data_IF_641289153553
#
_entry.id   IF_641289153553
#
_cell.length_a   1.000
_cell.length_b   1.000
_cell.length_c   1.000
_cell.angle_alpha   90.00
_cell.angle_beta   90.00
_cell.angle_gamma   90.00
#
_symmetry.space_group_name_H-M   'P 1'
#
loop_
_entity.id
_entity.type
_entity.pdbx_description
1 polymer ?
#
# COMPACT_ATOMS: atom_id res chain seq x y z
N UNK A 1 12.90 24.39 -2.13
CA UNK A 1 12.41 23.63 -1.85
C UNK A 1 11.99 22.69 -3.17
N UNK A 2 11.67 22.04 -3.62
CA UNK A 2 11.14 21.60 -4.31
C UNK A 2 10.28 20.11 -3.98
N UNK A 3 8.92 20.53 -4.13
CA UNK A 3 7.62 19.48 -3.14
C UNK A 3 8.22 17.92 -4.62
N UNK A 4 7.96 16.66 -4.16
CA UNK A 4 8.11 15.59 -4.19
C UNK A 4 7.43 14.83 -5.77
N UNK A 5 7.15 15.86 -6.35
CA UNK A 5 6.35 15.48 -7.51
C UNK A 5 7.51 16.09 -8.57
N UNK A 6 7.82 17.07 -8.48
CA UNK A 6 8.68 17.88 -9.20
C UNK A 6 10.68 17.00 -9.51
N UNK A 7 10.72 16.47 -8.03
CA UNK A 7 11.67 15.31 -8.40
C UNK A 7 11.34 14.07 -8.98
N UNK A 8 10.10 13.03 -9.15
CA UNK A 8 9.44 12.51 -9.72
C UNK A 8 9.29 12.58 -11.23
N UNK A 9 9.22 13.95 -11.44
CA UNK A 9 8.76 14.16 -13.27
C UNK A 9 10.28 14.39 -13.87
N UNK A 10 11.72 13.99 -12.99
CA UNK A 10 12.57 13.69 -13.62
C UNK A 10 12.99 12.30 -14.21
N UNK A 11 12.01 11.44 -13.39
CA UNK A 11 12.06 9.86 -13.98
C UNK A 11 12.01 9.79 -15.25
N UNK A 12 12.66 9.24 -16.12
CA UNK A 12 12.24 8.95 -17.72
C UNK A 12 11.30 7.96 -17.56
N UNK A 13 10.31 8.31 -18.74
CA UNK A 13 9.69 7.48 -19.00
C UNK A 13 9.69 6.72 -20.18
N UNK A 14 9.95 5.53 -20.65
CA UNK A 14 9.98 4.48 -21.99
C UNK A 14 8.97 5.32 -23.31
N UNK A 15 9.70 5.78 -23.74
CA UNK A 15 9.28 6.43 -24.99
C UNK A 15 8.04 5.60 -25.72
N UNK A 16 6.89 6.22 -25.97
CA UNK A 16 5.42 5.07 -27.02
C UNK A 16 6.06 4.30 -27.53
N UNK A 17 7.26 4.84 -28.76
CA UNK A 17 7.58 3.47 -30.04
C UNK A 17 8.38 2.21 -29.13
N UNK A 18 8.64 2.41 -28.24
CA UNK A 18 9.50 1.28 -27.34
C UNK A 18 7.98 0.45 -26.70
N UNK A 19 6.83 0.14 -26.97
CA UNK A 19 5.47 -0.50 -26.61
C UNK A 19 5.28 -0.89 -28.03
N UNK A 20 5.09 -2.16 -28.25
CA UNK A 20 4.29 -3.48 -27.06
C UNK A 20 6.29 -3.40 -26.41
N UNK A 21 6.44 -4.06 -25.43
CA UNK A 21 7.52 -4.53 -24.86
C UNK A 21 8.23 -5.86 -25.58
N UNK A 22 9.57 -5.72 -25.43
CA UNK A 22 9.78 -7.12 -26.22
C UNK A 22 11.00 -8.00 -25.50
N UNK A 23 11.18 -8.01 -23.74
CA UNK A 23 11.37 -8.74 -22.93
C UNK A 23 12.81 -8.34 -22.91
N UNK A 24 13.73 -8.83 -21.61
CA UNK A 24 14.85 -9.39 -21.59
C UNK A 24 16.22 -8.82 -22.80
N UNK A 25 16.11 -9.78 -23.68
CA UNK A 25 16.57 -9.96 -25.08
C UNK A 25 16.61 -8.50 -25.78
N UNK A 26 15.02 -7.70 -25.97
CA UNK A 26 15.46 -6.63 -26.42
C UNK A 26 15.54 -5.13 -25.91
N UNK A 27 13.75 -4.46 -25.53
CA UNK A 27 14.27 -3.06 -24.38
C UNK A 27 13.80 -3.41 -23.49
N UNK A 28 14.18 -4.55 -22.85
CA UNK A 28 14.11 -4.88 -21.32
C UNK A 28 12.79 -4.78 -20.80
N UNK A 29 11.64 -4.03 -21.60
CA UNK A 29 10.10 -3.93 -21.06
C UNK A 29 9.08 -5.19 -20.92
N UNK A 30 8.31 -5.72 -19.95
CA UNK A 30 7.54 -6.24 -19.87
C UNK A 30 6.61 -6.81 -21.36
N UNK A 31 6.69 -7.73 -21.87
CA UNK A 31 5.95 -8.23 -23.53
C UNK A 31 4.14 -7.98 -22.98
N UNK A 32 3.91 -8.13 -21.83
CA UNK A 32 2.81 -8.06 -21.64
C UNK A 32 2.20 -6.52 -21.25
N UNK A 33 2.93 -5.30 -21.17
CA UNK A 33 2.99 -3.56 -21.55
C UNK A 33 2.56 -3.79 -23.34
N UNK A 34 1.71 -3.49 -23.42
CA UNK A 34 1.46 -3.11 -24.98
C UNK A 34 1.45 -1.80 -25.51
N UNK A 35 1.00 -0.87 -24.19
CA UNK A 35 1.31 0.47 -24.41
C UNK A 35 2.24 1.27 -23.20
N UNK A 36 2.37 2.27 -23.39
CA UNK A 36 3.32 3.29 -22.15
C UNK A 36 2.38 3.95 -21.13
N UNK A 37 1.02 3.48 -21.48
CA UNK A 37 -0.42 4.03 -19.91
C UNK A 37 0.10 2.91 -19.26
N UNK A 38 0.04 1.75 -19.87
CA UNK A 38 0.30 0.30 -19.26
C UNK A 38 1.27 0.33 -17.88
N UNK A 39 2.60 1.12 -18.41
CA UNK A 39 3.68 1.40 -17.39
C UNK A 39 3.66 1.84 -16.76
N UNK A 40 2.81 3.52 -17.00
CA UNK A 40 2.55 4.91 -16.27
C UNK A 40 1.76 3.96 -15.25
N UNK A 41 0.74 3.19 -15.60
CA UNK A 41 -0.22 3.06 -14.53
C UNK A 41 0.66 1.66 -13.49
N UNK A 42 1.26 1.12 -13.51
CA UNK A 42 2.16 0.41 -12.79
C UNK A 42 2.88 1.42 -11.62
N UNK A 43 3.21 2.19 -12.29
CA UNK A 43 4.20 2.91 -11.65
C UNK A 43 3.40 4.00 -10.92
N UNK A 44 2.19 4.56 -11.05
CA UNK A 44 1.40 5.75 -10.22
C UNK A 44 0.71 5.27 -9.88
N UNK A 45 0.07 4.19 -10.00
CA UNK A 45 -1.29 4.04 -9.48
C UNK A 45 -1.17 2.45 -8.69
N UNK A 46 -0.63 1.46 -9.68
CA UNK A 46 -1.09 -0.27 -9.22
C UNK A 46 0.22 -0.59 -8.50
N UNK A 47 1.56 -0.14 -8.42
CA UNK A 47 2.83 -0.26 -7.70
C UNK A 47 3.34 0.05 -6.78
N UNK A 48 3.80 1.54 -7.35
CA UNK A 48 4.73 2.05 -6.46
C UNK A 48 4.07 2.83 -5.53
N UNK A 49 3.58 4.48 -6.73
CA UNK A 49 2.89 5.59 -6.00
C UNK A 49 1.88 5.09 -4.70
N UNK A 50 1.07 4.41 -4.80
CA UNK A 50 0.42 3.92 -3.86
C UNK A 50 0.52 3.90 -2.40
N UNK A 51 1.93 2.95 -2.19
CA UNK A 51 2.64 2.60 -0.83
C UNK A 51 3.40 3.82 -0.34
N UNK A 52 3.92 5.07 -1.31
CA UNK A 52 5.25 5.51 -0.90
C UNK A 52 5.29 7.08 -2.01
N UNK A 53 5.01 8.18 -1.77
CA UNK A 53 5.15 9.53 -1.99
C UNK A 53 6.78 9.07 -2.94
N UNK A 54 6.66 9.23 -4.31
CA UNK A 54 7.92 8.79 -5.23
C UNK A 54 8.11 10.52 -5.41
N UNK A 55 9.74 11.02 -4.97
CA UNK A 55 10.34 11.56 -5.47
C UNK A 55 10.45 12.51 -4.21
N UNK A 56 9.85 12.37 -3.04
CA UNK A 56 10.33 12.06 -1.56
C UNK A 56 12.56 11.90 -1.08
N UNK A 57 12.26 12.26 -0.52
CA UNK A 57 14.26 12.46 -0.23
C UNK A 57 14.68 11.06 -0.46
N UNK A 58 13.89 10.15 0.46
CA UNK A 58 14.14 9.05 0.97
C UNK A 58 13.94 8.37 -0.03
N UNK A 59 13.35 8.16 -1.34
CA UNK A 59 13.25 7.81 -2.51
C UNK A 59 14.34 7.96 -3.59
N UNK A 60 14.43 9.29 -3.66
CA UNK A 60 15.91 9.95 -4.56
C UNK A 60 17.00 9.63 -4.30
N UNK A 61 17.64 9.27 -2.96
CA UNK A 61 18.26 8.80 -1.88
C UNK A 61 18.77 7.19 -2.08
N UNK A 62 19.97 6.62 -2.12
CA UNK A 62 20.05 4.69 -1.68
C UNK A 62 20.97 5.88 -0.02
N UNK A 63 19.73 5.02 0.67
CA UNK A 63 20.99 4.87 2.25
C UNK A 63 22.27 4.70 2.50
N UNK A 64 23.30 4.55 2.62
CA UNK A 64 24.47 4.02 2.95
C UNK A 64 24.42 3.07 4.25
N UNK A 65 23.63 2.90 4.47
CA UNK A 65 23.56 1.32 6.18
C UNK A 65 23.37 0.21 4.68
N UNK A 66 22.63 0.66 3.57
CA UNK A 66 22.75 -0.85 2.52
C UNK A 66 23.63 -1.31 2.01
N UNK A 67 24.92 -0.62 2.01
CA UNK A 67 26.60 -0.63 1.92
C UNK A 67 26.71 0.09 0.31
N UNK A 68 27.73 -0.76 -0.26
CA UNK A 68 28.60 -0.25 -1.33
C UNK A 68 28.20 -1.22 -2.63
N UNK A 69 27.65 -1.03 -3.79
CA UNK A 69 27.23 -1.70 -5.09
C UNK A 69 28.21 -1.25 -6.13
N UNK A 70 28.84 -1.94 -7.22
CA UNK A 70 29.13 -1.93 -7.82
C UNK A 70 28.68 -1.05 -9.05
N UNK A 71 27.13 -1.09 -9.01
CA UNK A 71 26.06 0.40 -9.87
C UNK A 71 24.83 0.61 -8.98
N UNK A 72 24.71 1.75 -9.34
CA UNK A 72 23.17 2.53 -9.23
C UNK A 72 22.21 1.39 -9.63
N UNK A 73 22.47 0.87 -9.99
CA UNK A 73 21.31 -0.13 -10.99
C UNK A 73 21.10 -1.68 -9.56
N UNK A 74 22.57 -1.90 -9.07
CA UNK A 74 22.45 -2.93 -8.00
C UNK A 74 22.06 -1.83 -6.91
N UNK A 75 22.18 -1.11 -6.47
CA UNK A 75 21.94 -0.49 -5.29
C UNK A 75 20.72 -0.40 -5.38
N UNK A 76 19.84 -0.45 -6.06
CA UNK A 76 18.00 -0.46 -6.17
C UNK A 76 17.67 -1.46 -5.90
N UNK A 77 18.31 -2.36 -6.62
CA UNK A 77 17.72 -4.07 -6.48
C UNK A 77 17.77 -4.11 -5.05
N UNK A 78 18.59 -4.50 -4.37
CA UNK A 78 19.04 -4.42 -3.13
C UNK A 78 18.08 -3.52 -1.96
N UNK A 79 17.34 -2.15 -2.54
CA UNK A 79 16.99 -1.28 -2.02
C UNK A 79 15.30 -2.03 -1.62
N UNK A 80 14.85 -2.31 -2.91
CA UNK A 80 13.19 -2.76 -3.10
C UNK A 80 13.23 -4.34 -2.17
N UNK A 81 13.96 -4.94 -2.11
CA UNK A 81 14.47 -5.98 -1.28
C UNK A 81 14.29 -5.89 0.60
N UNK A 82 14.33 -4.93 1.03
CA UNK A 82 14.41 -4.39 1.98
C UNK A 82 13.32 -4.13 3.03
N UNK A 83 13.29 -5.16 3.96
CA UNK A 83 11.59 -5.21 4.92
C UNK A 83 11.05 -6.70 4.49
N UNK A 84 10.02 -6.36 4.85
CA UNK A 84 8.72 -7.72 4.70
C UNK A 84 7.99 -7.46 3.34
N UNK A 85 7.90 -6.08 2.98
CA UNK A 85 7.56 -5.82 1.73
C UNK A 85 7.88 -6.15 0.39
N UNK A 86 9.64 -7.10 0.57
CA UNK A 86 10.20 -7.33 -0.79
C UNK A 86 9.90 -7.94 -1.75
N UNK A 87 8.77 -8.98 -1.42
CA UNK A 87 8.57 -9.99 -2.18
C UNK A 87 7.14 -9.30 -3.17
N UNK A 88 6.31 -8.32 -2.77
CA UNK A 88 5.77 -7.46 -3.40
C UNK A 88 6.38 -6.37 -3.53
N UNK A 89 7.31 -5.55 -3.88
CA UNK A 89 7.89 -4.72 -4.26
C UNK A 89 8.94 -5.59 -5.51
N UNK A 90 9.25 -6.31 -5.36
CA UNK A 90 10.34 -7.38 -6.60
C UNK A 90 8.97 -7.80 -7.93
N UNK A 91 8.02 -8.08 -7.40
CA UNK A 91 6.50 -8.46 -8.17
C UNK A 91 6.33 -7.15 -8.84
N UNK A 92 6.00 -6.65 -8.29
CA UNK A 92 5.86 -5.25 -8.96
C UNK A 92 6.93 -4.27 -9.95
N UNK A 93 7.99 -4.57 -9.60
CA UNK A 93 9.29 -3.98 -10.70
C UNK A 93 9.10 -5.08 -11.99
N UNK A 94 9.18 -6.53 -11.29
CA UNK A 94 8.65 -7.29 -12.53
C UNK A 94 7.78 -7.32 -13.60
N UNK A 95 6.77 -6.29 -13.29
CA UNK A 95 5.76 -6.28 -14.36
C UNK A 95 6.06 -5.16 -14.97
N UNK A 96 7.14 -4.66 -14.91
CA UNK A 96 7.72 -3.22 -16.08
C UNK A 96 8.64 -3.58 -16.63
N UNK A 97 9.50 -5.17 -16.32
CA UNK A 97 10.38 -5.20 -16.65
C UNK A 97 11.81 -4.99 -15.59
N UNK A 98 12.19 -5.59 -15.20
CA UNK A 98 13.33 -5.52 -13.81
C UNK A 98 14.23 -5.12 -14.36
N UNK A 99 15.38 -5.06 -15.12
CA UNK A 99 16.77 -4.58 -15.36
C UNK A 99 16.44 -3.50 -16.30
N UNK A 100 15.22 -2.95 -17.06
CA UNK A 100 15.19 -1.60 -17.83
C UNK A 100 14.65 -0.63 -16.59
N UNK A 101 13.61 -1.55 -15.67
CA UNK A 101 13.02 -0.22 -14.92
C UNK A 101 14.51 -0.27 -13.94
N UNK A 102 14.83 -1.09 -13.10
CA UNK A 102 16.29 -0.80 -12.57
C UNK A 102 17.25 0.52 -13.11
N UNK A 103 17.65 0.31 -14.64
CA UNK A 103 18.23 1.19 -14.72
C UNK A 103 17.70 2.58 -14.75
N UNK A 104 15.98 2.99 -15.25
CA UNK A 104 15.24 3.79 -14.85
C UNK A 104 15.32 4.72 -13.71
N UNK A 105 15.15 4.09 -12.70
CA UNK A 105 15.60 4.36 -11.45
C UNK A 105 17.06 4.83 -10.61
N UNK A 106 17.88 3.93 -11.30
CA UNK A 106 19.06 4.04 -11.02
C UNK A 106 19.69 5.45 -11.95
N UNK A 107 19.78 5.82 -13.16
CA UNK A 107 19.52 6.76 -13.93
C UNK A 107 18.86 8.19 -13.20
N UNK A 108 17.69 7.56 -12.87
CA UNK A 108 16.48 9.10 -12.07
C UNK A 108 17.51 9.79 -10.70
N UNK A 109 18.39 8.81 -10.01
CA UNK A 109 18.74 8.81 -8.77
C UNK A 109 20.01 9.73 -8.77
N UNK A 110 21.01 8.69 -9.97
CA UNK A 110 22.38 9.39 -10.24
C UNK A 110 22.21 10.47 -10.95
N UNK A 111 21.26 10.81 -11.42
CA UNK A 111 21.26 12.70 -12.14
C UNK A 111 21.03 13.63 -10.79
N UNK A 112 20.13 12.97 -10.04
CA UNK A 112 19.90 14.06 -8.75
C UNK A 112 20.56 14.24 -7.89
N UNK A 113 21.98 13.22 -7.86
CA UNK A 113 23.08 13.15 -7.14
C UNK A 113 23.87 13.84 -7.06
N UNK A 114 24.23 13.69 -8.99
CA UNK A 114 25.20 14.76 -9.52
C UNK A 114 24.73 16.16 -9.69
N UNK A 115 23.43 16.57 -9.17
CA UNK A 115 23.36 18.36 -8.80
C UNK A 115 22.04 18.35 -9.87
N UNK A 116 20.99 17.29 -10.59
CA UNK A 116 20.30 17.73 -11.75
C UNK A 116 19.35 18.07 -10.54
N UNK A 117 18.38 19.61 -10.82
CA UNK A 117 16.98 20.16 -10.39
C UNK A 117 15.82 19.91 -11.76
N UNK A 118 14.70 19.82 -11.09
CA UNK A 118 13.34 19.85 -11.81
C UNK A 118 13.43 21.24 -12.47
N UNK A 119 13.10 21.07 -13.71
CA UNK A 119 13.06 22.38 -14.78
C UNK A 119 12.02 23.65 -14.13
N UNK A 120 11.17 22.99 -13.75
CA UNK A 120 10.25 24.03 -13.32
C UNK A 120 10.20 24.39 -11.69
N UNK A 121 10.52 26.00 -11.64
CA UNK A 121 10.83 26.73 -9.99
C UNK A 121 9.00 26.46 -9.77
N UNK A 122 8.64 25.59 -8.37
CA UNK A 122 7.89 26.15 -8.05
C UNK A 122 7.89 27.61 -7.52
N UNK A 123 6.13 27.88 -7.71
CA UNK A 123 6.14 29.27 -6.89
C UNK A 123 5.67 29.05 -5.81
N UNK A 124 6.60 30.57 -4.88
CA UNK A 124 5.33 30.34 -3.66
C UNK A 124 4.38 31.16 -3.56
N UNK A 125 3.32 30.88 -2.48
CA UNK A 125 1.98 31.38 -2.10
C UNK A 125 2.40 32.67 -1.93
N UNK A 126 1.88 33.75 -2.60
CA UNK A 126 2.07 35.20 -2.39
C UNK A 126 0.87 35.73 -1.47
N UNK A 127 -0.06 35.39 -1.63
CA UNK A 127 -1.34 35.99 -1.31
C UNK A 127 -1.73 35.43 0.07
N UNK A 128 -3.29 35.04 0.51
CA UNK A 128 -3.90 34.43 1.76
C UNK A 128 -3.04 33.27 1.98
N UNK A 129 -3.16 32.66 1.04
CA UNK A 129 -2.40 30.79 1.31
C UNK A 129 -1.04 31.18 2.36
N UNK A 130 -0.49 32.32 2.32
CA UNK A 130 0.75 32.02 3.46
C UNK A 130 0.37 32.18 4.65
N UNK A 131 -1.04 32.84 4.64
CA UNK A 131 -1.61 32.69 6.20
C UNK A 131 -1.83 31.15 6.71
N UNK A 132 -1.90 30.08 5.77
CA UNK A 132 -1.98 28.92 6.44
C UNK A 132 -0.98 28.18 7.17
N UNK A 133 -1.40 27.71 8.63
CA UNK A 133 -0.70 27.43 9.61
C UNK A 133 -1.21 25.41 9.78
N UNK A 134 -0.32 24.91 9.56
CA UNK A 134 -0.48 23.52 9.69
C UNK A 134 0.23 22.89 10.82
N UNK A 135 -0.58 21.99 11.28
CA UNK A 135 -0.37 21.40 12.61
C UNK A 135 -0.12 19.67 12.34
N UNK A 136 0.81 19.10 12.23
CA UNK A 136 1.10 17.60 11.71
C UNK A 136 1.53 16.73 13.68
N UNK A 137 0.48 15.88 13.16
CA UNK A 137 0.83 14.68 14.13
C UNK A 137 0.76 13.29 13.37
N UNK A 138 1.35 12.56 14.08
CA UNK A 138 1.13 10.99 13.56
C UNK A 138 0.39 10.29 14.71
N UNK A 139 -1.10 9.20 14.42
CA UNK A 139 -1.64 9.03 15.08
C UNK A 139 -1.92 7.14 15.28
N UNK A 140 -0.58 6.63 14.61
CA UNK A 140 0.60 5.44 14.82
C UNK A 140 1.29 5.26 15.39
N UNK A 141 2.00 4.04 15.46
CA UNK A 141 3.34 4.19 16.40
C UNK A 141 4.25 3.89 15.60
N UNK A 142 5.50 4.25 15.66
CA UNK A 142 6.71 4.55 14.26
C UNK A 142 6.78 3.21 13.24
N UNK A 143 6.83 2.47 14.08
CA UNK A 143 6.14 0.82 13.19
C UNK A 143 5.31 0.38 12.24
N UNK A 144 3.97 1.00 12.42
CA UNK A 144 3.12 0.83 12.35
C UNK A 144 2.80 1.65 10.54
N UNK A 145 2.46 0.63 9.44
CA UNK A 145 1.95 1.35 8.01
C UNK A 145 0.77 1.44 8.28
N UNK A 146 0.24 2.84 8.32
CA UNK A 146 -1.78 3.06 7.66
C UNK A 146 -1.22 3.18 6.10
N UNK A 147 -2.34 2.13 6.09
CA UNK A 147 -2.63 2.16 4.58
C UNK A 147 -3.77 2.78 4.13
N UNK A 148 -5.28 2.62 4.92
CA UNK A 148 -6.23 3.14 4.85
C UNK A 148 -6.84 4.15 5.48
N UNK A 149 -7.96 4.67 5.74
CA UNK A 149 -8.45 5.68 6.73
C UNK A 149 -10.22 5.65 5.69
N UNK A 150 -11.18 5.99 7.32
CA UNK A 150 -12.20 6.36 6.92
C UNK A 150 -12.45 7.29 7.83
N UNK A 151 -13.11 8.52 6.98
CA UNK A 151 -13.84 9.68 8.11
C UNK A 151 -15.24 10.18 8.44
N UNK A 152 -16.02 9.58 7.48
CA UNK A 152 -17.54 9.22 6.74
C UNK A 152 -17.81 8.27 6.00
N UNK A 153 -19.43 8.24 5.76
CA UNK A 153 -20.06 7.24 4.56
C UNK A 153 -19.80 8.80 2.98
N UNK A 154 -19.73 7.84 1.98
CA UNK A 154 -19.22 8.51 0.86
C UNK A 154 -20.76 8.81 0.58
N UNK A 155 -21.55 7.99 0.96
CA UNK A 155 -22.83 8.14 0.59
C UNK A 155 -23.59 9.69 1.26
N UNK A 156 -23.24 9.23 2.42
CA UNK A 156 -23.71 10.57 3.19
C UNK A 156 -22.44 11.60 4.00
N UNK A 157 -21.83 12.34 3.61
CA UNK A 157 -20.59 12.98 3.98
C UNK A 157 -21.25 13.86 5.54
N UNK A 158 -22.53 13.76 6.12
CA UNK A 158 -23.16 14.07 7.17
C UNK A 158 -23.18 13.02 7.96
N UNK A 159 -22.89 12.08 8.00
CA UNK A 159 -22.86 11.02 8.63
C UNK A 159 -22.02 10.95 9.79
N UNK A 160 -20.82 11.16 9.95
CA UNK A 160 -20.03 10.86 11.10
C UNK A 160 -19.30 12.52 11.41
N UNK A 161 -20.20 13.30 11.46
CA UNK A 161 -19.96 15.23 11.29
C UNK A 161 -18.66 15.01 12.57
N UNK A 162 -17.49 15.63 12.81
CA UNK A 162 -16.53 15.79 14.10
C UNK A 162 -16.34 14.65 14.66
N UNK A 163 -16.83 13.47 14.04
CA UNK A 163 -17.10 11.90 14.56
C UNK A 163 -15.51 11.06 14.35
N UNK A 164 -15.22 9.98 14.98
CA UNK A 164 -13.91 9.38 14.91
C UNK A 164 -13.76 8.75 13.86
N UNK A 165 -12.26 9.04 13.19
CA UNK A 165 -11.65 8.62 12.11
C UNK A 165 -10.83 7.31 12.40
N UNK A 166 -11.06 6.22 11.37
CA UNK A 166 -10.63 4.54 11.24
C UNK A 166 -9.75 4.47 10.46
N UNK A 167 -8.55 3.79 10.89
CA UNK A 167 -7.47 3.52 9.50
C UNK A 167 -7.70 1.86 9.81
N UNK A 168 -6.94 1.74 8.71
CA UNK A 168 -6.21 0.54 8.19
C UNK A 168 -5.03 0.00 8.02
N UNK A 169 -3.90 -0.66 9.18
CA UNK A 169 -2.50 -0.85 9.16
C UNK A 169 -2.21 -2.23 8.15
N UNK A 170 -3.36 -2.36 7.59
CA UNK A 170 -3.06 -3.72 6.30
C UNK A 170 -1.68 -4.52 6.77
N UNK A 171 -0.74 -4.70 6.38
CA UNK A 171 0.30 -5.95 6.86
C UNK A 171 0.87 -5.56 8.16
N UNK A 172 0.98 -4.31 8.38
CA UNK A 172 1.99 -4.23 9.55
C UNK A 172 1.51 -4.47 11.02
N UNK A 173 0.06 -4.11 11.06
CA UNK A 173 -0.33 -5.09 12.76
C UNK A 173 -1.75 -5.08 12.70
N UNK A 174 -2.42 -6.01 14.05
CA UNK A 174 -3.65 -6.05 13.43
C UNK A 174 -4.12 -4.98 15.07
N UNK A 175 -3.68 -4.05 14.67
CA UNK A 175 -3.99 -2.63 15.44
C UNK A 175 -4.59 -1.55 14.97
N UNK A 176 -6.11 -1.34 14.60
CA UNK A 176 -6.43 -0.38 13.90
C UNK A 176 -6.36 0.93 14.40
N UNK A 177 -5.39 2.13 14.00
CA UNK A 177 -5.80 3.17 15.13
C UNK A 177 -7.28 4.10 14.63
N UNK A 178 -7.18 4.82 15.75
CA UNK A 178 -8.71 5.44 15.70
C UNK A 178 -7.95 6.99 16.44
N UNK A 179 -8.76 8.18 15.40
CA UNK A 179 -8.18 9.55 16.29
C UNK A 179 -9.98 10.28 16.24
N UNK A 180 -10.11 10.75 17.35
CA UNK A 180 -10.34 11.97 17.80
C UNK A 180 -10.11 13.01 17.15
N UNK A 181 -10.44 13.75 15.68
CA UNK A 181 -9.81 14.46 15.46
C UNK A 181 -10.28 15.70 16.46
N UNK A 182 -11.34 16.24 17.05
CA UNK A 182 -11.60 17.65 17.85
C UNK A 182 -11.03 17.40 19.28
N UNK A 183 -10.43 16.21 19.70
CA UNK A 183 -10.15 16.21 21.16
C UNK A 183 -8.74 15.50 20.86
N UNK A 184 -7.51 15.31 19.91
CA UNK A 184 -6.42 15.38 18.93
C UNK A 184 -5.81 13.94 19.84
N UNK A 185 -6.98 13.05 19.87
CA UNK A 185 -6.41 11.74 20.94
C UNK A 185 -6.38 10.65 19.68
N UNK A 186 -4.97 10.02 19.67
CA UNK A 186 -5.27 8.32 19.07
C UNK A 186 -5.63 7.78 20.16
N UNK A 187 -6.16 6.33 19.35
CA UNK A 187 -6.12 5.03 19.96
C UNK A 187 -6.18 4.10 19.09
N UNK A 188 -6.48 2.42 19.92
CA UNK A 188 -6.19 1.79 18.82
C UNK A 188 -7.07 0.36 19.33
N UNK A 189 -7.16 -0.28 18.16
CA UNK A 189 -8.29 -1.49 18.46
C UNK A 189 -7.65 -2.67 17.88
N UNK A 190 -8.01 -4.22 18.80
CA UNK A 190 -7.01 -4.89 17.86
C UNK A 190 -8.16 -5.68 17.18
N UNK A 191 -7.93 -6.10 15.69
CA UNK A 191 -8.83 -6.46 15.04
C UNK A 191 -8.47 -8.48 15.37
N UNK A 192 -9.13 -8.91 15.45
CA UNK A 192 -9.24 -10.31 16.06
C UNK A 192 -9.64 -11.56 14.44
N UNK A 193 -8.58 -12.56 14.75
CA UNK A 193 -8.69 -13.40 13.37
C UNK A 193 -9.62 -14.60 14.49
N UNK A 194 -10.69 -15.27 13.74
CA UNK A 194 -11.28 -16.09 14.25
C UNK A 194 -10.39 -17.47 14.29
N UNK A 195 -8.84 -17.81 13.37
CA UNK A 195 -8.45 -19.19 13.65
C UNK A 195 -6.96 -18.66 13.68
N UNK A 196 -5.70 -18.62 15.18
CA UNK A 196 -4.61 -17.93 15.60
C UNK A 196 -3.81 -18.84 14.79
N UNK A 197 -4.41 -19.79 13.91
CA UNK A 197 -2.96 -20.56 13.09
C UNK A 197 -3.35 -19.33 11.70
N UNK A 198 -3.90 -18.22 11.58
CA UNK A 198 -4.10 -17.32 10.37
C UNK A 198 -2.61 -16.98 9.99
N UNK A 199 -2.00 -16.86 8.58
CA UNK A 199 -0.61 -16.71 8.57
C UNK A 199 -0.26 -14.68 9.39
N UNK A 200 0.47 -14.77 9.68
CA UNK A 200 1.21 -13.55 9.74
C UNK A 200 1.92 -12.87 9.12
N UNK A 201 2.13 -11.70 8.53
CA UNK A 201 3.19 -10.83 7.78
C UNK A 201 4.78 -10.77 8.35
N UNK A 202 4.60 -11.03 10.21
CA UNK A 202 5.91 -11.82 10.49
C UNK A 202 6.38 -13.03 10.05
N UNK A 203 5.81 -13.80 9.05
CA UNK A 203 6.63 -14.80 8.47
C UNK A 203 7.28 -14.44 7.37
N UNK A 204 6.74 -13.22 6.29
CA UNK A 204 7.14 -12.48 5.16
C UNK A 204 8.76 -12.58 5.06
N UNK A 205 9.52 -12.92 3.82
CA UNK A 205 10.60 -12.83 3.33
C UNK A 205 10.86 -11.45 3.21
N UNK A 206 12.34 -11.20 3.93
CA UNK A 206 12.84 -9.91 3.99
C UNK A 206 14.50 -9.61 4.00
N UNK A 207 15.14 -8.85 3.53
CA UNK A 207 16.42 -8.35 3.99
C UNK A 207 16.48 -7.33 4.89
N UNK A 208 17.73 -7.76 5.14
CA UNK A 208 17.54 -6.00 6.20
C UNK A 208 17.30 -4.51 6.05
N UNK A 209 16.65 -4.01 6.72
CA UNK A 209 16.22 -2.35 6.23
C UNK A 209 17.45 -1.22 6.79
N UNK A 210 17.63 -0.69 5.79
CA UNK A 210 18.59 0.50 6.48
C UNK A 210 17.71 1.29 7.83
N UNK A 211 16.81 1.70 8.34
CA UNK A 211 16.06 1.74 9.28
C UNK A 211 16.09 0.88 10.17
N UNK A 212 15.82 -0.56 10.56
CA UNK A 212 15.52 -1.26 11.67
C UNK A 212 15.82 -2.60 11.45
N UNK A 213 17.01 -2.35 10.87
CA UNK A 213 18.11 -3.99 10.43
C UNK A 213 17.12 -4.90 10.49
N UNK A 214 17.65 -5.61 10.78
CA UNK A 214 16.84 -7.42 10.71
C UNK A 214 15.77 -7.65 11.54
N UNK A 215 15.09 -6.42 12.12
CA UNK A 215 14.10 -6.29 12.98
C UNK A 215 12.62 -6.80 12.19
N UNK A 216 12.18 -7.95 12.38
CA UNK A 216 10.52 -7.85 12.08
C UNK A 216 9.54 -6.83 12.69
N UNK A 217 9.10 -5.95 12.02
CA UNK A 217 8.27 -5.22 12.71
C UNK A 217 6.77 -4.96 12.43
N UNK A 218 7.09 -5.84 11.05
CA UNK A 218 5.59 -5.89 10.58
C UNK A 218 4.73 -7.31 11.32
N UNK A 219 3.83 -7.56 11.54
CA UNK A 219 3.24 -8.64 12.25
C UNK A 219 1.53 -8.58 13.00
N UNK A 220 0.99 -8.87 11.26
CA UNK A 220 -0.39 -8.81 10.76
C UNK A 220 -1.41 -10.04 10.65
N UNK A 221 -2.39 -10.76 11.40
CA UNK A 221 -2.59 -12.00 10.65
C UNK A 221 -3.93 -11.24 10.31
N UNK A 222 -4.38 -10.41 10.08
CA UNK A 222 -5.90 -10.02 9.99
C UNK A 222 -5.77 -8.88 8.47
N UNK A 223 -4.36 -8.50 8.48
CA UNK A 223 -4.59 -7.74 6.95
C UNK A 223 -5.62 -7.13 6.34
N UNK A 224 -5.53 -5.93 7.54
CA UNK A 224 -7.28 -5.27 7.44
C UNK A 224 -6.86 -4.07 6.04
N UNK A 225 -7.81 -3.69 5.30
CA UNK A 225 -8.02 -2.99 4.35
C UNK A 225 -9.32 -2.27 4.01
N UNK A 226 -9.64 -1.32 3.38
CA UNK A 226 -10.26 -0.57 2.58
C UNK A 226 -11.21 -0.58 3.80
N UNK A 227 -11.49 -0.09 4.99
CA UNK A 227 -12.56 0.80 5.92
C UNK A 227 -13.45 1.58 5.28
N UNK A 228 -14.67 1.29 5.73
CA UNK A 228 -15.79 1.76 5.50
C UNK A 228 -17.06 2.31 6.45
N UNK A 229 -17.71 3.28 6.74
CA UNK A 229 -18.85 3.32 7.07
C UNK A 229 -20.62 2.95 6.25
N UNK A 230 -20.87 1.83 7.12
CA UNK A 230 -22.31 1.70 6.73
C UNK A 230 -23.25 3.29 6.83
N UNK A 231 -24.92 3.09 6.30
CA UNK A 231 -25.92 3.94 6.80
C UNK A 231 -25.89 4.23 8.38
N UNK A 232 -25.39 3.15 9.19
CA UNK A 232 -25.64 3.20 10.86
C UNK A 232 -24.82 3.49 11.45
N UNK A 233 -23.60 3.92 11.09
CA UNK A 233 -22.36 4.25 11.34
C UNK A 233 -21.31 3.06 11.84
N UNK A 234 -21.50 1.67 11.37
CA UNK A 234 -20.83 1.24 11.81
C UNK A 234 -19.63 1.15 10.39
N UNK A 235 -18.59 0.54 11.07
CA UNK A 235 -17.30 0.50 10.29
C UNK A 235 -16.98 -0.75 9.76
N UNK A 236 -16.76 -1.30 8.29
CA UNK A 236 -16.35 -2.12 7.82
C UNK A 236 -15.07 -2.56 7.22
N UNK A 237 -14.75 -3.52 7.56
CA UNK A 237 -13.14 -3.90 6.91
C UNK A 237 -13.43 -4.68 5.79
N UNK A 238 -12.52 -4.71 5.16
CA UNK A 238 -12.18 -6.01 4.34
C UNK A 238 -10.49 -6.59 5.15
N UNK A 239 -10.70 -7.59 5.46
CA UNK A 239 -9.75 -8.38 6.38
C UNK A 239 -10.03 -9.87 6.49
N UNK A 240 -8.49 -10.57 6.49
CA UNK A 240 -8.65 -12.06 6.89
C UNK A 240 -9.24 -12.38 7.95
N UNK A 241 -9.91 -13.31 8.13
CA UNK A 241 -10.73 -13.93 9.20
C UNK A 241 -10.30 -15.45 9.73
N UNK A 242 -9.51 -15.85 8.97
CA UNK A 242 -8.77 -17.65 8.55
C UNK A 242 -7.93 -17.72 7.75
N UNK A 243 -7.20 -19.13 8.08
CA UNK A 243 -6.30 -19.37 6.78
C UNK A 243 -6.82 -19.12 5.33
N UNK A 244 -6.41 -19.68 4.16
CA UNK A 244 -6.85 -19.42 3.05
C UNK A 244 -7.82 -20.45 2.58
N UNK A 245 -7.26 -21.61 2.98
CA UNK A 245 -7.94 -22.83 2.39
C UNK A 245 -9.82 -22.52 2.91
N UNK A 246 -10.60 -22.32 1.92
CA UNK A 246 -11.97 -22.47 2.12
C UNK A 246 -13.12 -23.34 2.69
N UNK A 247 -13.87 -23.15 3.09
CA UNK A 247 -14.59 -24.14 3.29
C UNK A 247 -15.44 -24.59 2.86
N UNK A 248 -15.84 -26.34 2.76
CA UNK A 248 -16.46 -26.80 2.12
C UNK A 248 -17.67 -26.51 1.40
N UNK A 249 -18.48 -25.98 1.81
CA UNK A 249 -19.11 -25.27 1.48
C UNK A 249 -19.18 -24.53 0.15
N UNK A 250 -17.82 -23.99 0.53
CA UNK A 250 -17.62 -22.85 -0.77
C UNK A 250 -17.10 -23.21 -1.87
N UNK A 251 -16.74 -24.76 -2.37
CA UNK A 251 -15.58 -25.61 -3.37
C UNK A 251 -16.83 -25.72 -3.83
N UNK A 252 -16.30 -26.66 -5.18
CA UNK A 252 -16.90 -27.54 -6.09
C UNK A 252 -17.98 -28.72 -5.32
N UNK A 253 -18.88 -28.41 -5.74
CA UNK A 253 -20.31 -30.02 -5.43
C UNK A 253 -21.09 -29.38 -4.21
N UNK A 254 -20.93 -28.31 -3.81
CA UNK A 254 -21.99 -27.54 -2.66
C UNK A 254 -22.97 -27.40 -3.60
N UNK A 255 -24.29 -27.47 -2.46
CA UNK A 255 -25.57 -26.73 -2.69
C UNK A 255 -25.34 -25.27 -2.38
N UNK A 256 -24.68 -24.55 -2.09
CA UNK A 256 -24.27 -23.49 -1.52
C UNK A 256 -24.25 -21.96 -3.01
N UNK A 257 -25.26 -21.76 -3.11
CA UNK A 257 -25.24 -20.25 -4.14
C UNK A 257 -24.02 -20.20 -4.77
N UNK A 258 -22.85 -19.92 -4.09
CA UNK A 258 -21.50 -18.93 -4.17
C UNK A 258 -21.17 -20.32 -5.12
N UNK A 259 -20.87 -21.55 -4.71
CA UNK A 259 -20.07 -22.04 -5.24
C UNK A 259 -21.05 -23.27 -6.01
N UNK A 260 -22.24 -22.44 -6.45
CA UNK A 260 -22.26 -23.31 -7.85
C UNK A 260 -21.99 -22.47 -8.86
N UNK A 261 -22.18 -21.01 -8.89
CA UNK A 261 -21.49 -20.02 -9.70
C UNK A 261 -19.60 -20.25 -9.60
N UNK A 262 -19.23 -19.68 -8.80
CA UNK A 262 -18.09 -20.06 -8.62
C UNK A 262 -16.99 -20.92 -7.54
N UNK A 263 -16.72 -21.57 -7.90
CA UNK A 263 -16.31 -22.42 -6.66
C UNK A 263 -14.70 -21.86 -6.40
N UNK A 264 -14.56 -21.63 -5.54
CA UNK A 264 -13.00 -21.27 -4.82
C UNK A 264 -12.48 -22.13 -4.03
N UNK A 265 -11.25 -22.91 -4.25
CA UNK A 265 -10.57 -23.65 -2.86
C UNK A 265 -10.00 -22.87 -1.72
N UNK A 266 -9.53 -21.23 -2.33
CA UNK A 266 -8.84 -20.31 -1.62
C UNK A 266 -9.58 -18.93 -1.39
N UNK A 267 -9.73 -18.77 -0.01
CA UNK A 267 -9.81 -17.05 -0.21
C UNK A 267 -9.12 -16.27 0.74
N UNK A 268 -8.71 -15.27 0.89
CA UNK A 268 -7.55 -14.36 1.72
C UNK A 268 -8.23 -13.67 2.90
N UNK A 269 -8.74 -12.26 2.09
CA UNK A 269 -9.44 -11.41 2.20
C UNK A 269 -11.37 -11.62 2.87
N UNK A 270 -11.87 -11.47 3.91
CA UNK A 270 -13.17 -11.54 3.80
C UNK A 270 -13.81 -9.90 4.67
N UNK A 271 -14.98 -10.21 5.27
CA UNK A 271 -14.89 -9.03 6.19
C UNK A 271 -15.35 -8.99 7.70
N UNK A 272 -15.05 -7.63 8.12
CA UNK A 272 -15.08 -7.67 9.93
C UNK A 272 -15.85 -6.28 9.54
N UNK A 273 -16.81 -6.12 10.88
CA UNK A 273 -17.52 -5.02 11.22
C UNK A 273 -17.62 -4.43 12.78
N UNK A 274 -17.08 -3.42 12.65
CA UNK A 274 -17.05 -3.02 13.66
C UNK A 274 -18.13 -1.85 14.07
N UNK A 275 -18.73 -2.01 15.20
CA UNK A 275 -19.61 -1.07 15.64
C UNK A 275 -19.25 -0.21 16.68
N UNK A 276 -19.10 0.87 16.74
CA UNK A 276 -18.44 1.80 17.76
C UNK A 276 -19.07 2.37 18.66
N UNK A 277 -20.58 1.88 18.47
CA UNK A 277 -21.26 2.03 19.89
C UNK A 277 -21.53 1.34 20.87
N UNK A 278 -20.75 -0.33 20.19
CA UNK A 278 -21.15 -1.37 21.40
C UNK A 278 -19.18 -1.43 21.66
N UNK A 279 -18.43 -1.33 20.66
CA UNK A 279 -17.58 -1.90 20.70
C UNK A 279 -17.18 -3.04 20.28
N UNK A 280 -18.39 -3.99 20.08
CA UNK A 280 -18.26 -5.10 19.44
C UNK A 280 -17.81 -5.52 17.64
N UNK A 281 -16.96 -6.37 17.70
CA UNK A 281 -16.29 -6.62 16.37
C UNK A 281 -17.26 -7.88 16.10
N UNK A 282 -17.43 -8.10 14.79
CA UNK A 282 -17.90 -9.13 13.98
C UNK A 282 -17.60 -9.64 12.51
N UNK A 283 -16.40 -10.77 12.63
CA UNK A 283 -16.29 -11.21 11.74
C UNK A 283 -16.99 -11.71 10.45
N UNK A 284 -16.83 -11.73 9.69
CA UNK A 284 -17.62 -12.42 8.74
C UNK A 284 -16.80 -13.28 7.81
N UNK A 285 -17.30 -14.73 7.80
CA UNK A 285 -16.31 -14.92 6.61
C UNK A 285 -17.29 -15.68 5.37
N UNK A 286 -16.29 -15.07 4.14
CA UNK A 286 -17.27 -15.40 2.71
C UNK A 286 -16.19 -16.06 1.70
N UNK A 287 -17.06 -16.72 1.05
CA UNK A 287 -16.86 -17.63 -0.18
C UNK A 287 -15.27 -16.95 -1.22
N UNK A 288 -15.30 -15.76 -1.51
CA UNK A 288 -14.78 -14.55 -2.37
C UNK A 288 -14.06 -14.19 -1.38
N UNK A 289 -12.92 -13.58 -2.43
CA UNK A 289 -12.28 -12.72 -1.76
C UNK A 289 -12.62 -11.31 -1.83
N UNK A 290 -13.07 -10.52 -0.80
CA UNK A 290 -13.37 -9.16 -0.68
C UNK A 290 -12.22 -8.21 -1.33
N UNK A 291 -12.26 -7.40 -1.79
CA UNK A 291 -11.47 -6.27 -2.28
C UNK A 291 -11.59 -4.87 -1.94
N UNK A 292 -13.40 -4.34 -1.87
CA UNK A 292 -13.35 -3.53 -1.40
C UNK A 292 -15.45 -3.93 -0.64
N UNK A 293 -14.83 -3.73 0.81
CA UNK A 293 -16.19 -3.42 1.74
C UNK A 293 -17.12 -2.70 1.28
N UNK A 294 -18.44 -2.46 1.36
CA UNK A 294 -19.56 -2.01 1.45
C UNK A 294 -19.73 -1.51 -0.13
N UNK A 295 -19.77 -2.53 -0.86
CA UNK A 295 -20.77 -2.30 -2.55
C UNK A 295 -21.90 -3.36 -2.23
N UNK A 296 -22.04 -3.48 -1.22
CA UNK A 296 -23.65 -4.12 -1.27
C UNK A 296 -24.71 -3.28 -0.50
#
# INVERSE_FOLDING_TARGET
YYPAIYWYSMLRVPDKSEFPGTGPEGNGINPALATQEQWLDIVKTNGCYGCHALGTKAMRTIPKELGSFASSADAWQRRIQSGQALTQMTTNLGRLGNARALRLFADWTDRIAAGELPTSKPTRPQGVERNVVLTLWDWAAPTNYLHDEVSTDKRNPRLNANGLIYGATEESTDLFPVLDPVRHRATQIRMPVRDPNTPSSKQNPMLPSAYWGDERIWDSQTSMHNPMFDEKGRVWFTSRVRPPANPDFCKKGSTHPSAKLTPIETSNRHLSVYDPRTGRITLISTCLCDRRAGRR
#
